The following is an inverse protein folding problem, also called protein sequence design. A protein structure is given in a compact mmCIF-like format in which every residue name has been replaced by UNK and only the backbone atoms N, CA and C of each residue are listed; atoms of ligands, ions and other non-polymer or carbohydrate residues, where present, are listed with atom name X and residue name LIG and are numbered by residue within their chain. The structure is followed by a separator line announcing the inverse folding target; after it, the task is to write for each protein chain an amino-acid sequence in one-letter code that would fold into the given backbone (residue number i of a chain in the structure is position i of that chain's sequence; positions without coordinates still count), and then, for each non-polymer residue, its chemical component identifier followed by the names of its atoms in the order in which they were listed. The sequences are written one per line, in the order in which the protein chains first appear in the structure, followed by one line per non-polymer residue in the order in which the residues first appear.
data_IF_942772178928
#
_entry.id   IF_942772178928
#
_cell.length_a   1.000
_cell.length_b   1.000
_cell.length_c   1.000
_cell.angle_alpha   90.00
_cell.angle_beta   90.00
_cell.angle_gamma   90.00
#
_symmetry.space_group_name_H-M   'P 1'
#
loop_
_entity.id
_entity.type
_entity.pdbx_description
1 polymer ?
#
# COMPACT_ATOMS: atom_id res chain seq x y z
N UNK A 1 -15.10 13.09 20.30
CA UNK A 1 -13.42 13.48 20.69
C UNK A 1 -12.52 12.23 20.49
N UNK A 2 -11.94 13.07 18.79
CA UNK A 2 -11.09 11.85 18.62
C UNK A 2 -10.15 11.08 18.50
N UNK A 3 -9.35 10.28 18.36
CA UNK A 3 -7.72 9.86 19.31
C UNK A 3 -6.76 10.92 19.24
N UNK A 4 -6.85 11.85 18.00
CA UNK A 4 -5.72 12.47 18.27
C UNK A 4 -5.74 13.79 19.09
N UNK A 5 -6.79 14.23 19.33
CA UNK A 5 -7.26 15.08 20.51
C UNK A 5 -7.27 14.39 22.12
N UNK A 6 -7.90 13.15 22.02
CA UNK A 6 -7.07 12.26 23.49
C UNK A 6 -6.01 11.95 23.37
N UNK A 7 -5.47 12.20 22.40
CA UNK A 7 -3.48 11.89 22.59
C UNK A 7 -2.94 12.98 23.41
N UNK A 8 -3.33 14.54 22.48
CA UNK A 8 -3.01 15.88 22.78
C UNK A 8 -3.27 15.81 24.53
N UNK A 9 -4.40 15.92 24.99
CA UNK A 9 -4.87 15.85 26.24
C UNK A 9 -4.47 15.61 27.32
N UNK A 10 -4.08 13.72 27.22
CA UNK A 10 -3.28 13.29 27.64
C UNK A 10 -1.52 13.16 28.09
N UNK A 11 -1.11 13.65 26.97
CA UNK A 11 0.13 13.58 26.78
C UNK A 11 1.21 13.77 27.57
N UNK A 12 1.00 14.66 28.60
CA UNK A 12 1.52 15.06 30.03
C UNK A 12 1.72 13.95 30.64
N UNK A 13 0.77 12.65 30.49
CA UNK A 13 0.74 11.72 31.71
C UNK A 13 0.61 10.31 31.09
N UNK A 14 1.39 10.30 30.11
CA UNK A 14 2.04 9.22 29.39
C UNK A 14 3.70 9.19 29.70
N UNK A 15 3.76 7.63 29.88
CA UNK A 15 5.76 7.53 30.50
C UNK A 15 6.22 7.35 28.51
N UNK A 16 7.13 7.36 28.52
CA UNK A 16 7.96 7.20 27.26
C UNK A 16 7.46 6.51 26.14
N UNK A 17 7.61 4.87 26.91
CA UNK A 17 7.08 4.04 26.04
C UNK A 17 5.78 4.15 26.11
N UNK A 18 4.50 4.64 26.41
CA UNK A 18 3.28 5.23 26.45
C UNK A 18 3.15 6.06 25.66
N UNK A 19 3.63 6.81 25.69
CA UNK A 19 3.99 8.28 24.16
C UNK A 19 4.47 7.46 22.89
N UNK A 20 5.33 6.79 22.50
CA UNK A 20 5.49 5.73 21.39
C UNK A 20 4.50 4.97 21.21
N UNK A 21 3.82 4.43 21.89
CA UNK A 21 2.39 3.70 21.58
C UNK A 21 1.02 4.22 21.19
N UNK A 22 0.97 5.63 21.67
CA UNK A 22 0.29 6.86 21.37
C UNK A 22 0.73 7.49 19.71
N UNK A 23 2.11 7.82 19.58
CA UNK A 23 2.47 8.18 18.42
C UNK A 23 2.29 7.04 17.32
N UNK A 24 2.73 5.82 17.78
CA UNK A 24 1.74 4.92 16.29
C UNK A 24 0.68 4.82 16.31
N UNK A 25 -0.21 4.50 17.36
CA UNK A 25 -1.54 4.91 17.17
C UNK A 25 -2.12 5.90 16.04
N UNK A 26 -1.68 7.12 16.70
CA UNK A 26 -1.86 8.70 15.82
C UNK A 26 -1.57 8.21 13.86
N UNK A 27 -0.29 7.68 14.38
CA UNK A 27 0.28 7.65 13.06
C UNK A 27 -0.30 6.42 11.80
N UNK A 28 -1.35 5.12 12.40
CA UNK A 28 -1.19 4.41 12.00
C UNK A 28 -2.84 3.95 12.36
N UNK A 29 -3.55 4.58 12.05
CA UNK A 29 -5.25 4.23 12.63
C UNK A 29 -5.70 2.64 12.35
N UNK A 30 -5.55 2.72 10.51
CA UNK A 30 -6.14 1.51 10.13
C UNK A 30 -5.16 -0.04 10.90
N UNK A 31 -3.63 0.19 11.01
CA UNK A 31 -3.57 -0.99 11.50
C UNK A 31 -4.13 -1.38 13.58
N UNK A 32 -4.29 -0.36 13.94
CA UNK A 32 -4.48 -0.33 14.99
C UNK A 32 -6.11 -1.01 15.15
N UNK A 33 -6.94 -0.68 14.18
CA UNK A 33 -7.95 -0.76 13.75
C UNK A 33 -8.29 -2.65 13.42
N UNK A 34 -7.00 -3.04 13.28
CA UNK A 34 -7.29 -4.60 12.94
C UNK A 34 -6.48 -5.47 13.45
N UNK A 35 -5.40 -5.28 14.43
CA UNK A 35 -4.30 -6.13 14.79
C UNK A 35 -4.36 -5.97 16.13
N UNK A 36 -3.91 -7.05 16.89
CA UNK A 36 -3.96 -7.25 18.24
C UNK A 36 -3.20 -6.98 19.11
N UNK A 37 -3.01 -6.34 20.42
CA UNK A 37 -2.57 -5.81 21.41
C UNK A 37 -1.04 -6.12 21.08
N UNK A 38 -1.25 -8.05 21.40
CA UNK A 38 0.24 -8.77 21.22
C UNK A 38 1.28 -8.07 19.79
N UNK A 39 0.29 -7.88 18.69
CA UNK A 39 1.16 -7.69 17.08
C UNK A 39 1.47 -6.60 17.08
N UNK A 40 0.90 -5.24 17.61
CA UNK A 40 1.20 -3.80 17.77
C UNK A 40 2.32 -3.58 18.96
N UNK A 41 2.38 -4.41 19.56
CA UNK A 41 3.20 -4.85 20.86
C UNK A 41 4.86 -4.79 20.45
N UNK A 42 4.65 -5.81 19.62
CA UNK A 42 5.98 -6.26 18.90
C UNK A 42 6.44 -5.18 18.07
N UNK A 43 5.78 -4.69 17.32
CA UNK A 43 6.00 -3.39 16.22
C UNK A 43 6.38 -2.57 16.98
N UNK A 44 5.79 -2.03 18.15
CA UNK A 44 6.10 -0.94 18.89
C UNK A 44 7.59 -1.18 19.65
N UNK A 45 7.90 -2.43 20.19
CA UNK A 45 8.53 -2.68 20.83
C UNK A 45 8.62 -2.61 22.25
N UNK A 46 7.28 -2.81 22.41
CA UNK A 46 7.29 -2.54 24.07
C UNK A 46 6.23 -3.90 24.14
N UNK A 47 5.42 -3.91 25.95
CA UNK A 47 4.81 -5.40 26.07
C UNK A 47 3.49 -5.20 26.05
N UNK A 48 2.48 -6.31 25.75
CA UNK A 48 0.94 -5.91 25.20
C UNK A 48 0.55 -5.30 26.36
N UNK A 49 0.88 -5.39 28.06
CA UNK A 49 -0.17 -4.41 28.77
C UNK A 49 0.49 -2.94 28.67
N UNK A 50 1.16 -2.61 27.95
CA UNK A 50 1.87 -1.22 28.21
C UNK A 50 0.40 -0.89 27.32
N UNK A 51 0.37 -1.39 25.58
CA UNK A 51 -0.47 -0.96 24.82
C UNK A 51 -2.10 -0.71 25.11
N UNK A 52 -2.60 -1.98 25.97
CA UNK A 52 -3.65 -2.13 26.33
C UNK A 52 -4.08 -1.02 27.81
N UNK A 53 -2.78 -0.53 28.82
CA UNK A 53 -2.69 0.63 29.61
C UNK A 53 -2.79 1.51 29.00
N UNK A 54 -1.64 2.15 27.86
CA UNK A 54 -2.16 3.35 26.91
C UNK A 54 -3.29 3.44 26.44
N UNK A 55 -4.29 2.75 25.66
CA UNK A 55 -5.73 3.23 25.56
C UNK A 55 -6.59 3.40 26.62
N UNK A 56 -6.64 2.36 27.48
CA UNK A 56 -7.25 3.20 28.79
C UNK A 56 -6.83 4.42 29.09
N UNK A 57 -5.65 4.67 28.86
CA UNK A 57 -5.28 6.47 29.89
C UNK A 57 -5.69 7.39 29.04
N UNK A 58 -5.98 7.01 27.42
CA UNK A 58 -6.66 7.68 26.60
C UNK A 58 -7.98 8.10 26.98
N UNK A 59 -8.64 7.57 27.66
CA UNK A 59 -9.88 7.25 28.05
C UNK A 59 -10.74 6.46 26.90
N UNK A 60 -10.15 5.39 26.48
CA UNK A 60 -11.06 4.63 25.64
C UNK A 60 -11.30 3.07 26.53
N UNK A 61 -12.13 2.59 26.93
CA UNK A 61 -12.64 1.38 27.76
C UNK A 61 -11.76 0.17 27.71
N UNK A 62 -11.03 0.08 26.19
CA UNK A 62 -10.33 -1.00 25.90
C UNK A 62 -10.10 -1.05 24.07
N UNK A 63 -9.41 -1.97 23.52
CA UNK A 63 -8.88 -1.61 22.72
C UNK A 63 -10.12 -2.10 21.21
N UNK A 64 -11.27 -2.76 21.92
CA UNK A 64 -12.38 -3.10 20.72
C UNK A 64 -13.19 -1.65 20.88
N UNK A 65 -13.19 -0.72 21.86
CA UNK A 65 -13.56 0.83 22.10
C UNK A 65 -12.78 1.89 21.13
N UNK A 66 -11.16 1.56 21.05
CA UNK A 66 -10.90 2.59 20.22
C UNK A 66 -10.73 2.15 19.06
N UNK A 67 -11.13 0.53 18.36
CA UNK A 67 -11.19 0.12 17.14
C UNK A 67 -12.54 0.90 16.43
N UNK A 68 -13.77 0.64 17.41
CA UNK A 68 -14.71 1.17 16.97
C UNK A 68 -15.05 2.78 16.78
N UNK A 69 -14.34 3.62 17.84
CA UNK A 69 -14.07 4.63 16.92
C UNK A 69 -13.48 5.16 15.89
N UNK A 70 -12.14 4.41 15.99
CA UNK A 70 -11.33 4.44 14.29
C UNK A 70 -12.45 4.01 13.40
N UNK A 71 -13.30 3.46 13.51
CA UNK A 71 -13.72 2.71 12.34
C UNK A 71 -15.03 3.64 12.05
N UNK A 72 -15.51 4.53 13.19
CA UNK A 72 -16.33 5.68 12.55
C UNK A 72 -15.93 7.20 12.04
N UNK A 73 -14.46 7.16 13.04
CA UNK A 73 -13.67 8.22 12.19
C UNK A 73 -12.90 7.99 10.86
N UNK A 74 -12.77 6.99 10.70
CA UNK A 74 -12.36 6.14 9.15
C UNK A 74 -13.31 5.97 8.06
N UNK A 75 -14.35 6.10 8.32
CA UNK A 75 -15.86 6.08 7.79
C UNK A 75 -15.58 6.90 6.28
N UNK A 76 -15.37 6.17 5.36
CA UNK A 76 -15.42 7.12 4.00
C UNK A 76 -16.75 8.59 3.91
N UNK A 77 -17.27 8.83 4.35
CA UNK A 77 -18.26 9.94 4.79
C UNK A 77 -17.36 11.16 5.89
N UNK A 78 -17.15 10.54 7.29
CA UNK A 78 -16.45 11.02 8.02
C UNK A 78 -14.93 11.72 7.76
N UNK A 79 -14.16 11.08 6.62
CA UNK A 79 -13.28 11.86 5.82
C UNK A 79 -13.36 12.64 4.64
N UNK A 80 -14.26 12.05 4.02
CA UNK A 80 -14.49 13.11 2.89
C UNK A 80 -15.27 14.24 3.72
N UNK A 81 -15.73 14.34 4.15
CA UNK A 81 -16.34 15.59 5.08
C UNK A 81 -15.45 16.57 5.64
N UNK A 82 -14.27 16.14 6.25
CA UNK A 82 -13.38 16.67 7.14
C UNK A 82 -12.28 17.06 6.22
N UNK A 83 -11.84 16.38 4.67
CA UNK A 83 -11.02 16.99 3.91
C UNK A 83 -12.04 18.58 3.15
N UNK A 84 -12.95 18.80 3.27
CA UNK A 84 -14.05 19.55 2.80
C UNK A 84 -13.84 20.53 3.65
N UNK A 85 -14.18 20.60 4.93
CA UNK A 85 -14.48 21.70 5.80
C UNK A 85 -13.65 22.75 5.93
N UNK A 86 -12.41 22.75 5.59
CA UNK A 86 -11.42 23.94 5.66
C UNK A 86 -10.14 24.44 4.74
N UNK A 87 -10.55 23.53 3.57
CA UNK A 87 -9.70 23.23 2.67
C UNK A 87 -10.08 23.99 1.20
N UNK A 88 -9.43 24.76 0.23
CA UNK A 88 -9.51 24.84 -0.68
C UNK A 88 -9.29 23.59 -1.55
N UNK A 89 -9.70 23.35 -2.98
CA UNK A 89 -9.00 22.17 -4.17
C UNK A 89 -7.72 22.54 -4.19
N UNK A 90 -6.93 23.70 -3.64
CA UNK A 90 -5.54 23.99 -4.46
C UNK A 90 -4.81 23.51 -3.16
N UNK A 91 -5.80 23.53 -1.70
CA UNK A 91 -4.98 23.13 -0.11
C UNK A 91 -4.91 21.40 -0.61
N UNK A 92 -5.72 21.10 -1.14
CA UNK A 92 -5.88 19.22 -0.77
C UNK A 92 -4.76 18.46 -2.04
N UNK A 93 -4.74 19.60 -2.83
CA UNK A 93 -3.44 19.06 -4.35
C UNK A 93 -2.52 18.67 -3.64
N UNK A 94 -2.03 20.04 -3.00
CA UNK A 94 -0.58 20.29 -2.10
C UNK A 94 -0.69 19.47 -1.08
N UNK A 95 -1.60 19.26 -0.25
CA UNK A 95 -1.84 17.88 1.25
C UNK A 95 -0.97 16.70 0.28
N UNK A 96 -1.65 16.35 -0.84
CA UNK A 96 -1.32 15.03 -1.02
C UNK A 96 0.05 14.89 -2.06
N UNK A 97 0.77 16.18 -2.57
CA UNK A 97 1.77 16.08 -3.00
C UNK A 97 2.75 16.09 -2.09
N UNK A 98 2.66 16.74 -0.94
CA UNK A 98 3.66 16.93 0.91
C UNK A 98 3.55 15.85 1.27
N UNK A 99 1.95 14.91 1.45
CA UNK A 99 2.31 13.74 1.87
C UNK A 99 2.52 12.61 1.32
N UNK A 100 2.37 12.48 0.00
CA UNK A 100 3.45 11.51 -1.25
C UNK A 100 4.89 11.76 -1.12
N UNK A 101 5.48 12.85 -0.74
CA UNK A 101 7.07 13.33 -0.52
C UNK A 101 7.19 12.80 0.69
N UNK A 102 6.57 13.09 1.68
CA UNK A 102 6.98 12.03 2.87
C UNK A 102 6.92 10.98 3.57
N UNK A 103 6.28 9.93 2.41
CA UNK A 103 5.91 8.88 2.52
C UNK A 103 7.25 8.41 1.94
N UNK A 104 7.23 8.72 0.67
CA UNK A 104 8.45 8.32 -0.40
C UNK A 104 9.66 8.16 0.18
N UNK A 105 10.22 9.71 1.18
CA UNK A 105 11.50 9.54 2.37
C UNK A 105 11.34 8.34 3.29
N UNK A 106 10.54 7.81 3.24
CA UNK A 106 10.76 6.52 4.21
C UNK A 106 10.70 5.09 3.57
N UNK A 107 10.76 5.18 2.27
CA UNK A 107 10.73 3.85 1.36
C UNK A 107 12.96 3.36 1.33
N UNK A 108 12.55 2.61 2.09
CA UNK A 108 14.00 1.71 1.92
C UNK A 108 14.34 1.75 0.67
N UNK A 109 15.43 1.91 -0.21
CA UNK A 109 16.08 1.82 -1.44
C UNK A 109 16.71 0.60 -1.58
N UNK A 110 17.63 -0.20 -0.40
CA UNK A 110 17.81 -1.80 -1.04
C UNK A 110 16.25 -2.42 -1.07
N UNK A 111 15.13 -2.25 -0.72
CA UNK A 111 13.79 -2.80 -0.94
C UNK A 111 13.98 -2.57 -2.22
N UNK A 112 13.73 -1.39 -3.01
CA UNK A 112 13.14 -0.30 -3.78
C UNK A 112 14.15 -1.28 -5.19
N UNK A 113 15.47 -1.63 -4.83
CA UNK A 113 16.43 -2.04 -5.50
C UNK A 113 16.02 -3.40 -5.44
N UNK A 114 15.60 -4.56 -4.66
CA UNK A 114 15.52 -5.51 -4.88
C UNK A 114 14.26 -6.06 -5.78
N UNK A 115 12.53 -4.96 -5.51
CA UNK A 115 11.83 -5.05 -5.61
C UNK A 115 11.73 -4.87 -7.41
N UNK A 116 13.01 -4.15 -8.34
CA UNK A 116 13.43 -3.74 -9.47
C UNK A 116 14.02 -4.82 -10.21
N UNK A 117 14.80 -5.07 -9.16
CA UNK A 117 15.50 -6.88 -9.92
C UNK A 117 14.70 -7.49 -9.67
N UNK A 118 13.81 -8.27 -8.92
CA UNK A 118 12.91 -9.43 -9.45
C UNK A 118 12.14 -8.48 -10.29
N UNK A 119 11.51 -7.68 -10.43
CA UNK A 119 10.29 -7.16 -12.38
C UNK A 119 11.47 -7.54 -13.32
N UNK A 120 12.77 -6.81 -13.48
CA UNK A 120 13.92 -7.20 -14.51
C UNK A 120 13.79 -8.48 -14.54
N UNK A 121 13.70 -9.29 -13.90
CA UNK A 121 14.14 -11.17 -14.49
C UNK A 121 12.44 -11.47 -14.56
N UNK A 122 11.45 -10.95 -14.63
CA UNK A 122 9.88 -11.43 -14.82
C UNK A 122 9.67 -12.15 -15.98
N UNK A 123 9.46 -13.17 -16.55
CA UNK A 123 9.01 -13.22 -17.47
C UNK A 123 7.84 -12.31 -17.85
N UNK A 124 6.78 -12.52 -17.24
CA UNK A 124 5.77 -11.62 -17.24
C UNK A 124 5.53 -11.08 -15.48
N UNK A 125 4.59 -9.40 -15.74
CA UNK A 125 4.70 -8.84 -14.22
C UNK A 125 3.19 -9.20 -14.17
N UNK A 126 2.51 -9.17 -13.27
CA UNK A 126 0.94 -9.56 -12.67
C UNK A 126 0.80 -8.52 -11.77
N UNK A 127 0.06 -7.38 -11.67
CA UNK A 127 -0.17 -6.33 -11.01
C UNK A 127 -1.64 -6.87 -10.15
N UNK A 128 -1.58 -6.70 -9.13
CA UNK A 128 -2.79 -7.21 -8.58
C UNK A 128 -3.39 -6.24 -7.71
N UNK A 129 -4.75 -5.53 -7.87
CA UNK A 129 -5.34 -4.92 -6.85
C UNK A 129 -7.02 -5.07 -6.68
N UNK A 130 -7.34 -4.81 -5.43
CA UNK A 130 -9.11 -5.09 -5.47
C UNK A 130 -9.81 -3.39 -5.36
N UNK A 131 -11.28 -3.67 -5.90
CA UNK A 131 -11.82 -2.53 -5.88
C UNK A 131 -11.42 -1.25 -6.71
N UNK A 132 -10.79 -0.07 -5.88
CA UNK A 132 -10.21 0.96 -6.58
C UNK A 132 -8.78 0.46 -7.45
N UNK A 133 -8.07 0.25 -6.57
CA UNK A 133 -6.64 -0.24 -6.93
C UNK A 133 -6.88 -1.48 -8.09
N UNK A 134 -7.81 -1.76 -8.27
CA UNK A 134 -8.14 -2.89 -9.93
C UNK A 134 -7.54 -1.98 -11.26
N UNK A 135 -8.20 0.13 -10.78
CA UNK A 135 -7.94 0.53 -12.16
C UNK A 135 -6.35 0.87 -12.17
N UNK A 136 -5.62 0.86 -10.61
CA UNK A 136 -4.13 1.19 -10.66
C UNK A 136 -3.43 -0.17 -11.13
N UNK A 137 -3.66 -1.09 -10.98
CA UNK A 137 -2.95 -2.64 -11.53
C UNK A 137 -2.77 -2.43 -12.84
N UNK A 138 -4.31 -2.07 -13.43
CA UNK A 138 -4.47 -1.52 -14.86
C UNK A 138 -3.27 -0.57 -15.58
N UNK A 139 -3.69 0.45 -14.75
CA UNK A 139 -2.68 1.63 -15.40
C UNK A 139 -1.19 1.56 -15.47
N UNK A 140 -0.90 0.14 -14.24
CA UNK A 140 0.48 -0.04 -13.61
C UNK A 140 1.22 -1.12 -15.43
N UNK A 141 0.19 -1.90 -15.47
CA UNK A 141 0.39 -3.21 -16.23
C UNK A 141 0.10 -2.29 -17.61
N UNK A 142 -0.50 -1.30 -18.05
CA UNK A 142 -0.40 -0.70 -19.38
C UNK A 142 0.95 0.53 -19.29
N UNK A 143 1.46 1.05 -18.17
CA UNK A 143 2.70 1.33 -18.31
C UNK A 143 3.79 0.54 -18.47
N UNK A 144 4.01 -0.67 -18.30
CA UNK A 144 5.22 -1.55 -18.24
C UNK A 144 5.36 -2.16 -19.42
N UNK A 145 3.45 -2.43 -20.11
CA UNK A 145 3.77 -2.98 -21.34
C UNK A 145 4.34 -1.70 -22.37
N UNK A 146 4.02 -0.58 -22.49
CA UNK A 146 4.54 0.98 -23.03
C UNK A 146 6.32 0.64 -23.07
N UNK A 147 6.36 0.15 -22.02
CA UNK A 147 8.43 0.17 -21.75
C UNK A 147 8.53 -1.06 -22.13
N UNK A 148 8.06 -2.15 -22.94
CA UNK A 148 8.44 -3.54 -23.23
C UNK A 148 8.29 -4.28 -22.32
N UNK A 149 7.87 -4.29 -21.29
CA UNK A 149 7.87 -5.32 -20.62
C UNK A 149 6.48 -5.75 -20.56
N UNK A 150 6.06 -7.23 -20.11
CA UNK A 150 4.88 -8.04 -20.69
C UNK A 150 4.62 -7.62 -18.89
N UNK A 151 3.07 -7.73 -19.11
CA UNK A 151 2.46 -7.56 -18.14
C UNK A 151 0.91 -7.49 -18.27
N UNK A 152 -0.01 -7.48 -17.02
CA UNK A 152 -1.19 -7.57 -16.67
C UNK A 152 -1.56 -6.99 -15.66
N UNK A 153 -2.92 -6.43 -15.67
CA UNK A 153 -3.31 -6.11 -14.60
C UNK A 153 -4.72 -7.18 -14.11
N UNK A 154 -4.57 -7.73 -12.84
CA UNK A 154 -6.00 -8.64 -12.61
C UNK A 154 -6.51 -7.99 -11.55
N UNK A 155 -7.74 -8.42 -10.96
CA UNK A 155 -8.19 -7.85 -9.53
C UNK A 155 -10.32 -8.34 -9.43
N UNK A 156 -9.95 -9.24 -10.37
CA UNK A 156 -11.77 -9.82 -10.17
C UNK A 156 -11.75 -10.25 -8.82
N UNK A 157 -13.03 -10.76 -8.05
CA UNK A 157 -13.64 -11.12 -6.93
C UNK A 157 -14.07 -12.39 -7.42
N UNK A 158 -14.18 -13.38 -5.80
CA UNK A 158 -14.74 -14.26 -6.08
C UNK A 158 -14.30 -15.36 -7.10
N UNK A 159 -15.01 -16.41 -8.13
CA UNK A 159 -14.81 -16.92 -8.84
C UNK A 159 -13.75 -16.87 -10.45
N UNK A 160 -14.55 -15.25 -10.57
CA UNK A 160 -13.48 -14.85 -11.81
C UNK A 160 -11.97 -14.88 -10.64
N UNK A 161 -11.71 -14.54 -10.05
CA UNK A 161 -10.83 -14.37 -9.79
C UNK A 161 -9.85 -15.52 -9.45
N UNK A 162 -10.72 -16.86 -9.16
CA UNK A 162 -9.41 -17.97 -9.06
C UNK A 162 -9.42 -17.94 -10.29
N UNK A 163 -10.40 -17.83 -11.27
CA UNK A 163 -9.96 -18.52 -12.81
C UNK A 163 -8.31 -17.11 -13.17
N UNK A 164 -8.57 -15.91 -12.71
CA UNK A 164 -7.20 -14.92 -12.88
C UNK A 164 -6.04 -15.43 -12.71
N UNK A 165 -6.10 -16.20 -11.48
CA UNK A 165 -5.20 -16.61 -10.38
C UNK A 165 -4.67 -18.01 -11.17
N UNK A 166 -5.29 -18.91 -11.88
CA UNK A 166 -4.93 -20.17 -12.09
C UNK A 166 -4.47 -20.24 -13.56
N UNK A 167 -4.19 -18.88 -13.91
CA UNK A 167 -3.11 -18.75 -15.05
C UNK A 167 -1.73 -18.23 -14.43
N UNK A 168 -1.47 -17.91 -13.48
CA UNK A 168 -0.19 -18.00 -12.91
C UNK A 168 1.05 -18.84 -13.12
N UNK A 169 2.31 -18.44 -13.44
CA UNK A 169 3.02 -19.39 -13.89
C UNK A 169 4.51 -19.17 -13.64
N UNK A 170 5.42 -20.32 -13.73
CA UNK A 170 6.85 -20.08 -13.39
C UNK A 170 7.66 -18.77 -13.91
N UNK A 171 8.29 -18.08 -13.18
CA UNK A 171 8.96 -16.80 -14.42
C UNK A 171 7.78 -15.22 -14.31
N UNK A 172 6.47 -15.82 -13.30
CA UNK A 172 5.68 -14.39 -12.85
C UNK A 172 7.07 -13.93 -12.43
N UNK A 173 5.85 -12.73 -11.81
CA UNK A 173 6.16 -11.80 -10.61
C UNK A 173 4.82 -10.78 -9.97
N UNK A 174 4.79 -10.88 -9.44
CA UNK A 174 3.40 -10.58 -8.96
C UNK A 174 3.58 -9.44 -8.20
N UNK A 175 3.09 -8.38 -8.54
CA UNK A 175 3.05 -7.09 -7.69
C UNK A 175 1.33 -6.93 -7.20
N UNK A 176 1.39 -7.09 -5.81
CA UNK A 176 0.24 -6.72 -4.88
C UNK A 176 -0.28 -5.80 -4.27
N UNK A 177 -1.19 -5.25 -4.53
CA UNK A 177 -1.37 -3.37 -4.01
C UNK A 177 -2.93 -4.14 -2.87
N UNK A 178 -2.24 -4.07 -1.57
CA UNK A 178 -2.71 -4.41 -0.33
C UNK A 178 -2.09 -3.73 0.48
N UNK A 179 -3.27 -2.47 1.06
CA UNK A 179 -2.61 -1.43 1.66
C UNK A 179 -3.06 -1.69 3.56
N UNK A 180 -4.19 -2.34 3.56
CA UNK A 180 -5.04 -3.17 5.06
C UNK A 180 -4.73 -4.12 5.44
N UNK A 181 -3.35 -4.74 5.36
CA UNK A 181 -3.40 -6.23 5.17
C UNK A 181 -4.12 -7.14 3.83
N UNK A 182 -3.99 -8.75 4.14
CA UNK A 182 -4.89 -9.41 2.99
C UNK A 182 -6.00 -9.57 3.05
N UNK A 183 -6.91 -9.46 2.05
CA UNK A 183 -7.76 -9.93 2.23
C UNK A 183 -8.20 -11.60 1.52
N UNK A 184 -9.55 -12.29 1.74
CA UNK A 184 -9.42 -13.23 1.28
C UNK A 184 -8.69 -13.64 0.00
N UNK A 185 -9.07 -12.88 -1.54
CA UNK A 185 -8.25 -13.13 -2.77
C UNK A 185 -6.48 -13.10 -2.42
N UNK A 186 -6.32 -11.87 -1.78
CA UNK A 186 -5.12 -11.42 -1.08
C UNK A 186 -4.18 -13.34 -0.65
N UNK A 187 -4.86 -13.90 0.27
CA UNK A 187 -4.56 -15.20 0.83
C UNK A 187 -4.47 -16.05 0.19
N UNK A 188 -5.61 -16.23 -0.79
CA UNK A 188 -5.45 -17.64 -2.21
C UNK A 188 -4.28 -16.77 -2.57
N UNK A 189 -3.95 -15.85 -3.44
CA UNK A 189 -2.77 -15.23 -4.51
C UNK A 189 -1.56 -15.65 -3.97
N UNK A 190 -1.15 -15.40 -2.41
CA UNK A 190 0.16 -15.97 -1.72
C UNK A 190 0.00 -16.98 -1.58
N UNK A 191 -0.89 -17.39 -1.55
CA UNK A 191 -0.91 -19.34 -1.66
C UNK A 191 -0.58 -20.10 -2.75
N UNK A 192 -1.16 -19.57 -3.84
CA UNK A 192 -1.13 -19.73 -5.20
C UNK A 192 0.62 -19.59 -5.51
N UNK A 193 0.99 -18.20 -4.88
CA UNK A 193 2.66 -17.59 -5.69
C UNK A 193 3.24 -18.47 -4.72
N UNK A 194 3.25 -19.02 -3.68
CA UNK A 194 4.37 -19.88 -2.85
C UNK A 194 3.76 -21.20 -3.45
N UNK A 195 3.35 -21.76 -3.70
CA UNK A 195 3.30 -23.18 -4.50
C UNK A 195 4.40 -23.19 -6.11
N UNK A 196 4.47 -22.17 -6.71
CA UNK A 196 4.78 -21.95 -8.08
C UNK A 196 6.29 -21.12 -7.74
N UNK A 197 6.80 -20.89 -6.79
CA UNK A 197 7.80 -19.69 -6.04
C UNK A 197 7.76 -18.84 -6.87
N UNK A 198 6.94 -17.95 -6.86
CA UNK A 198 6.22 -16.50 -7.75
C UNK A 198 6.83 -15.62 -6.72
N UNK A 199 7.81 -14.65 -6.60
CA UNK A 199 7.96 -13.32 -5.88
C UNK A 199 6.80 -12.91 -6.15
N UNK A 200 6.49 -12.41 -4.60
CA UNK A 200 5.38 -11.35 -4.92
C UNK A 200 6.24 -10.00 -4.02
N UNK A 201 5.71 -8.45 -4.73
CA UNK A 201 6.78 -7.26 -4.06
C UNK A 201 5.00 -6.73 -3.90
N UNK A 202 4.83 -6.57 -2.26
CA UNK A 202 4.16 -5.85 -1.67
C UNK A 202 3.51 -4.54 -1.82
N UNK A 203 2.86 -3.77 -2.15
CA UNK A 203 3.03 -2.54 -1.99
C UNK A 203 1.58 -2.37 -0.68
N UNK A 204 1.97 -1.52 0.05
CA UNK A 204 1.49 -1.42 1.57
C UNK A 204 1.10 -0.54 2.10
N UNK A 205 0.06 -0.19 3.45
CA UNK A 205 -0.01 1.20 4.32
C UNK A 205 1.54 1.23 5.43
N UNK A 206 2.51 -0.12 5.59
CA UNK A 206 3.65 -0.05 6.50
C UNK A 206 4.08 -1.36 6.37
N UNK A 207 4.73 -1.47 7.51
CA UNK A 207 5.31 -3.32 8.10
C UNK A 207 4.31 -3.79 8.49
N UNK A 208 3.64 -3.27 9.29
CA UNK A 208 2.21 -4.10 10.05
C UNK A 208 1.49 -4.70 8.87
N UNK A 209 1.17 -4.00 7.84
CA UNK A 209 0.30 -4.85 6.63
C UNK A 209 1.16 -5.63 5.91
N UNK A 210 2.43 -5.82 6.01
CA UNK A 210 3.17 -6.74 5.52
C UNK A 210 3.06 -8.07 5.70
N UNK A 211 3.03 -8.86 4.48
CA UNK A 211 2.46 -10.15 4.68
C UNK A 211 4.11 -11.03 4.24
N UNK A 212 4.19 -11.81 5.45
CA UNK A 212 5.53 -12.69 5.18
C UNK A 212 5.84 -13.25 4.32
N UNK A 213 4.93 -13.89 3.18
CA UNK A 213 4.95 -14.41 2.02
C UNK A 213 5.21 -13.43 0.89
N UNK A 214 5.44 -12.27 1.55
CA UNK A 214 5.81 -11.78 0.20
C UNK A 214 7.53 -11.66 0.27
N UNK A 215 8.00 -11.41 -0.83
CA UNK A 215 9.61 -11.42 -1.09
C UNK A 215 9.98 -9.75 -0.83
N UNK A 216 9.24 -8.87 -0.89
CA UNK A 216 10.10 -7.24 -0.80
C UNK A 216 8.36 -7.06 -0.09
N UNK A 217 8.01 -5.83 0.44
CA UNK A 217 7.50 -5.26 0.91
C UNK A 217 7.13 -3.69 0.94
N UNK A 218 7.19 -2.79 0.21
CA UNK A 218 6.94 -1.89 0.35
C UNK A 218 6.06 -0.86 0.96
N UNK A 219 6.54 -0.11 2.12
CA UNK A 219 5.62 1.06 2.79
C UNK A 219 5.39 1.74 2.28
N UNK A 220 4.39 2.48 1.18
CA UNK A 220 4.08 3.35 0.86
C UNK A 220 2.73 4.44 1.38
N UNK A 221 1.79 3.62 2.21
CA UNK A 221 1.06 4.40 2.76
C UNK A 221 -0.20 4.62 1.57
N UNK A 222 -1.03 5.23 1.93
CA UNK A 222 -2.31 6.29 1.21
C UNK A 222 -2.28 7.79 1.57
N UNK A 223 -1.25 8.38 2.11
CA UNK A 223 -0.92 9.58 2.35
C UNK A 223 -1.48 10.06 3.87
N UNK A 224 -1.69 11.42 4.04
CA UNK A 224 -2.13 12.04 5.38
C UNK A 224 -3.12 11.21 5.73
N UNK A 225 -2.85 10.59 6.70
CA UNK A 225 -4.08 10.13 7.78
C UNK A 225 -5.57 10.89 7.99
N UNK A 226 -5.32 12.00 8.19
CA UNK A 226 -6.34 13.18 8.53
C UNK A 226 -7.33 13.32 7.13
N UNK A 227 -7.03 13.27 5.76
CA UNK A 227 -7.53 12.99 4.66
C UNK A 227 -7.86 11.54 4.01
N UNK A 228 -8.75 12.09 3.04
CA UNK A 228 -9.20 10.69 2.44
C UNK A 228 -7.80 9.87 1.87
N UNK A 229 -8.28 8.44 1.78
CA UNK A 229 -6.94 8.02 1.01
C UNK A 229 -6.58 8.90 -0.49
N UNK A 230 -5.10 8.33 -0.47
CA UNK A 230 -5.02 8.62 -2.27
C UNK A 230 -3.74 7.36 -2.65
N UNK A 231 -4.09 7.38 -3.57
CA UNK A 231 -3.07 6.35 -4.54
C UNK A 231 -1.80 7.00 -5.37
N UNK A 232 -1.78 8.16 -5.16
CA UNK A 232 -0.53 9.21 -5.45
C UNK A 232 1.16 8.88 -5.21
N UNK A 233 0.90 8.31 -3.87
CA UNK A 233 2.21 7.90 -3.66
C UNK A 233 2.21 6.14 -4.19
N UNK A 234 1.12 5.31 -4.07
CA UNK A 234 1.21 3.95 -5.38
C UNK A 234 1.73 4.62 -7.00
N UNK A 235 0.65 5.43 -7.36
CA UNK A 235 1.42 5.48 -8.77
C UNK A 235 2.81 6.37 -8.72
N UNK A 236 3.10 6.92 -8.05
CA UNK A 236 4.38 7.61 -8.16
C UNK A 236 5.53 6.11 -8.12
N UNK A 237 5.74 5.53 -7.42
CA UNK A 237 6.13 4.24 -7.13
C UNK A 237 5.92 3.34 -8.06
N UNK A 238 5.18 2.49 -8.66
CA UNK A 238 4.56 1.94 -10.01
C UNK A 238 5.35 2.64 -11.09
N UNK A 239 5.09 4.23 -11.14
CA UNK A 239 5.89 4.74 -12.20
C UNK A 239 7.81 4.33 -12.36
N UNK A 240 8.42 4.62 -11.14
CA UNK A 240 9.41 4.64 -10.78
C UNK A 240 9.97 3.01 -11.04
N UNK A 241 9.27 2.09 -10.45
CA UNK A 241 9.70 1.05 -10.79
C UNK A 241 9.43 0.17 -12.07
N UNK A 242 8.87 1.27 -13.16
CA UNK A 242 8.36 0.34 -14.44
C UNK A 242 9.64 1.17 -14.81
N UNK A 243 10.33 2.63 -14.56
CA UNK A 243 11.38 2.99 -15.17
C UNK A 243 12.81 2.37 -14.90
N UNK A 244 12.90 1.90 -13.96
CA UNK A 244 14.11 1.49 -13.38
C UNK A 244 14.04 0.14 -13.60
N UNK A 245 12.88 -0.31 -13.98
CA UNK A 245 12.91 -1.77 -14.11
C UNK A 245 13.32 -1.91 -16.06
N UNK A 246 12.57 -1.40 -16.91
CA UNK A 246 12.61 -0.96 -18.37
C UNK A 246 14.24 -0.30 -18.37
N UNK A 247 15.42 0.42 -17.34
CA UNK A 247 16.36 1.02 -17.39
C UNK A 247 17.20 -0.52 -17.83
N UNK A 248 16.97 -1.58 -17.39
CA UNK A 248 18.12 -2.81 -16.85
C UNK A 248 18.03 -3.62 -18.49
N UNK A 249 17.40 -3.19 -19.16
CA UNK A 249 17.34 -3.42 -21.00
C UNK A 249 17.08 -2.51 -21.62
N UNK A 250 17.54 -1.44 -21.73
CA UNK A 250 17.17 -0.56 -22.92
C UNK A 250 17.20 -0.54 -24.30
N UNK A 251 17.53 -1.66 -24.70
CA UNK A 251 17.31 -2.30 -26.06
C UNK A 251 16.02 -2.31 -26.65
N UNK A 252 15.50 -3.57 -25.04
CA UNK A 252 14.12 -3.95 -25.54
C UNK A 252 13.26 -3.06 -25.27
N UNK A 253 13.47 -1.34 -24.52
CA UNK A 253 12.66 -0.71 -24.35
C UNK A 253 12.54 0.07 -25.95
N UNK A 254 13.40 0.42 -26.60
CA UNK A 254 13.84 1.07 -28.08
C UNK A 254 13.24 0.23 -28.71
N UNK A 255 12.93 -1.13 -29.00
CA UNK A 255 12.40 -2.16 -29.48
C UNK A 255 10.98 -2.09 -29.75
N UNK A 256 10.43 -1.66 -28.29
CA UNK A 256 9.41 -1.68 -27.72
C UNK A 256 8.62 -0.48 -28.46
N UNK A 257 9.22 0.71 -28.55
CA UNK A 257 9.04 1.87 -28.53
C UNK A 257 8.71 2.64 -30.08
N UNK A 258 9.59 1.58 -31.11
CA UNK A 258 10.03 1.21 -32.61
C UNK A 258 8.61 0.71 -33.03
N UNK A 259 8.11 -0.39 -32.23
CA UNK A 259 6.77 -0.92 -32.45
C UNK A 259 5.34 0.13 -32.61
N UNK A 260 5.48 0.47 -31.50
CA UNK A 260 3.93 1.37 -30.62
C UNK A 260 4.08 2.75 -31.91
N UNK A 261 5.30 3.28 -32.37
CA UNK A 261 5.54 4.37 -33.03
C UNK A 261 5.05 3.75 -34.65
N UNK A 262 5.70 2.73 -34.86
CA UNK A 262 5.24 2.26 -36.48
C UNK A 262 3.71 2.12 -36.35
N UNK A 263 3.18 1.11 -35.41
CA UNK A 263 1.64 1.05 -35.21
C UNK A 263 0.86 2.46 -35.17
N UNK A 264 1.47 3.17 -34.47
CA UNK A 264 0.92 4.85 -34.42
C UNK A 264 0.56 5.46 -35.81
N UNK A 265 1.54 5.66 -36.42
CA UNK A 265 1.79 5.70 -38.09
C UNK A 265 0.54 4.85 -38.45
N UNK A 266 0.72 3.87 -38.40
CA UNK A 266 -0.26 2.91 -39.54
C UNK A 266 -1.99 3.10 -38.94
N UNK A 267 -2.04 3.74 -37.67
CA UNK A 267 -3.85 4.78 -37.41
C UNK A 267 -3.77 5.99 -37.52
N UNK A 268 -2.68 6.31 -38.53
CA UNK A 268 -3.00 7.62 -38.81
C UNK A 268 -2.90 8.72 -37.87
N UNK A 269 -1.77 8.66 -36.78
CA UNK A 269 -1.15 9.37 -35.75
C UNK A 269 0.27 9.29 -35.72
#
# INVERSE_FOLDING_TARGET
MNLVERIGDNRARLTPAEVRVADFMAANPHSVGRHSALRLAGVIGVSDATVVRTVRKLGFDGLDDLRRTLAADLSRSGRMSSSLRDGTVSSLVRGRAVGAETLMRRLDEDDLQRAVDLLSGARRIVVVGFGPSRHIADYAAARCVRAGLRAVGIGATGAGFADEVAVLDTGDVVVLLSYDGTSAEGDVLLARAGELEIPVVQLTEGELSADPRSAVALGIGRGDPELSPSYVPTVAVLEALTVATAARDPERSERAGDVVDRLRRALGR
#
